data_IF_621167650263
#
_entry.id   IF_621167650263
#
_cell.length_a   1.000
_cell.length_b   1.000
_cell.length_c   1.000
_cell.angle_alpha   90.00
_cell.angle_beta   90.00
_cell.angle_gamma   90.00
#
_symmetry.space_group_name_H-M   'P 1'
#
loop_
_entity.id
_entity.type
_entity.pdbx_description
1 polymer ?
#
# COMPACT_ATOMS: atom_id res chain seq x y z
N UNK A 1 -14.10 -25.64 13.55
CA UNK A 1 -13.09 -26.33 12.17
C UNK A 1 -13.66 -24.83 10.96
N UNK A 2 -12.87 -24.76 10.12
CA UNK A 2 -12.73 -23.70 9.31
C UNK A 2 -13.77 -24.55 8.04
N UNK A 3 -15.29 -23.93 7.59
CA UNK A 3 -16.12 -24.65 6.41
C UNK A 3 -15.11 -25.28 5.42
N UNK A 4 -15.78 -26.73 5.05
CA UNK A 4 -15.41 -27.41 4.19
C UNK A 4 -15.43 -26.56 2.88
N UNK A 5 -16.30 -25.72 2.97
CA UNK A 5 -16.81 -24.59 1.54
C UNK A 5 -15.89 -23.25 1.41
N UNK A 6 -15.05 -23.25 2.38
CA UNK A 6 -14.42 -21.72 2.80
C UNK A 6 -12.89 -22.05 3.17
N UNK A 7 -12.00 -22.95 1.86
CA UNK A 7 -10.64 -22.78 2.51
C UNK A 7 -9.82 -21.50 2.80
N UNK A 8 -9.22 -21.65 3.86
CA UNK A 8 -8.11 -20.75 4.51
C UNK A 8 -7.67 -20.25 3.55
N UNK A 9 -7.78 -18.94 3.11
CA UNK A 9 -7.02 -17.97 2.57
C UNK A 9 -5.66 -17.21 2.96
N UNK A 10 -4.39 -18.01 2.81
CA UNK A 10 -2.86 -17.05 3.24
C UNK A 10 -2.74 -16.17 2.54
N UNK A 11 -2.92 -14.91 2.85
CA UNK A 11 -2.53 -13.46 2.31
C UNK A 11 -0.98 -12.81 3.14
N UNK A 12 0.13 -12.51 2.11
CA UNK A 12 1.35 -12.30 2.04
C UNK A 12 0.83 -10.75 3.02
N UNK A 13 0.99 -10.25 4.15
CA UNK A 13 0.60 -8.82 4.43
C UNK A 13 2.22 -8.37 4.16
N UNK A 14 2.51 -7.23 3.76
CA UNK A 14 3.59 -7.22 3.53
C UNK A 14 3.89 -5.95 4.44
N UNK A 15 5.11 -6.09 5.52
CA UNK A 15 6.00 -4.64 6.23
C UNK A 15 6.16 -3.96 5.70
N UNK A 16 5.08 -2.77 6.26
CA UNK A 16 5.49 -1.15 6.09
C UNK A 16 6.14 -0.61 7.04
N UNK A 17 6.97 0.42 6.61
CA UNK A 17 7.99 0.93 7.33
C UNK A 17 7.09 2.08 7.84
N UNK A 18 6.97 2.53 9.06
CA UNK A 18 6.62 3.77 9.18
C UNK A 18 7.29 5.14 8.86
N UNK A 19 6.61 5.91 8.05
CA UNK A 19 7.26 7.45 7.51
C UNK A 19 6.18 8.46 8.06
N UNK A 20 6.98 9.53 7.51
CA UNK A 20 6.47 10.88 7.65
C UNK A 20 5.36 11.12 6.36
N UNK A 21 4.11 11.14 6.89
CA UNK A 21 2.87 10.87 6.10
C UNK A 21 2.59 11.98 5.50
N UNK A 22 2.12 12.17 4.24
CA UNK A 22 1.25 13.14 3.61
C UNK A 22 0.00 14.24 4.60
N UNK A 23 0.20 15.41 4.15
CA UNK A 23 -1.40 15.99 4.99
C UNK A 23 -2.56 15.22 4.16
N UNK A 24 -3.49 15.63 5.29
CA UNK A 24 -4.79 14.85 4.96
C UNK A 24 -5.64 15.02 3.61
N UNK A 25 -5.64 16.82 3.19
CA UNK A 25 -5.98 16.89 2.35
C UNK A 25 -5.11 16.20 0.94
N UNK A 26 -3.75 16.32 0.96
CA UNK A 26 -3.09 15.24 -0.38
C UNK A 26 -3.33 14.19 -0.23
N UNK A 27 -3.39 13.16 0.71
CA UNK A 27 -3.65 11.67 0.83
C UNK A 27 -4.70 11.41 0.57
N UNK A 28 -6.13 12.14 -0.09
CA UNK A 28 -7.20 12.03 0.00
C UNK A 28 -7.10 11.88 -1.20
N UNK A 29 -6.35 12.79 -2.22
CA UNK A 29 -6.57 13.42 -3.30
C UNK A 29 -5.65 12.68 -4.06
N UNK A 30 -4.60 11.92 -3.35
CA UNK A 30 -3.68 10.87 -4.45
C UNK A 30 -4.11 9.30 -4.36
N UNK A 31 -4.73 9.33 -2.74
CA UNK A 31 -5.35 7.77 -2.63
C UNK A 31 -4.26 6.90 -1.53
N UNK A 32 -3.02 7.71 -1.32
CA UNK A 32 -2.27 7.02 -0.49
C UNK A 32 -1.76 8.03 0.63
N UNK A 33 -1.77 7.34 2.26
CA UNK A 33 -0.67 8.47 3.05
C UNK A 33 0.32 8.36 3.10
N UNK A 34 1.21 7.46 2.67
CA UNK A 34 2.54 6.82 2.38
C UNK A 34 3.13 7.49 1.00
N UNK A 35 4.56 8.33 1.28
CA UNK A 35 5.15 8.87 0.27
C UNK A 35 5.63 7.31 -0.56
N UNK A 36 6.21 6.74 0.17
CA UNK A 36 6.73 5.60 -0.52
C UNK A 36 5.42 4.71 -1.72
N UNK A 37 4.70 4.95 -1.15
CA UNK A 37 3.70 3.71 -1.80
C UNK A 37 3.30 5.23 -3.27
N UNK A 38 3.37 6.46 -2.98
CA UNK A 38 3.46 7.30 -4.33
C UNK A 38 4.30 7.07 -5.28
N UNK A 39 5.29 6.66 -5.20
CA UNK A 39 6.44 6.64 -5.71
C UNK A 39 6.24 6.17 -7.50
N UNK A 40 6.06 4.75 -7.61
CA UNK A 40 5.76 4.42 -8.90
C UNK A 40 4.85 5.09 -9.80
N UNK A 41 4.04 5.88 -8.97
CA UNK A 41 3.57 7.08 -9.99
C UNK A 41 3.74 8.20 -10.30
N UNK A 42 4.66 8.70 -9.57
CA UNK A 42 5.63 10.09 -9.75
C UNK A 42 6.45 9.56 -11.11
N UNK A 43 6.13 10.58 -12.14
CA UNK A 43 6.67 10.71 -13.21
C UNK A 43 8.25 10.35 -13.27
N UNK A 44 8.57 9.18 -13.29
CA UNK A 44 10.64 9.63 -13.38
C UNK A 44 10.62 8.15 -12.83
N UNK A 45 9.92 7.30 -12.44
CA UNK A 45 10.49 5.29 -12.51
C UNK A 45 11.34 5.05 -13.61
N UNK A 46 12.36 5.58 -13.97
CA UNK A 46 13.62 4.78 -14.89
C UNK A 46 13.72 3.55 -13.92
N UNK A 47 12.80 2.36 -14.46
CA UNK A 47 13.82 1.01 -14.09
C UNK A 47 15.37 1.56 -14.69
N UNK A 48 16.30 1.32 -13.82
CA UNK A 48 18.13 1.26 -14.31
C UNK A 48 17.81 -0.42 -14.45
#
# INVERSE_FOLDING_TARGET
>A
MPSPYCPVAMAYVPFQAFEELFEESKSFMIGTAFPSLFKPFMRGGRCR
#
